data_IF_792232050672
#
_entry.id   IF_792232050672
#
_cell.length_a   1.000
_cell.length_b   1.000
_cell.length_c   1.000
_cell.angle_alpha   90.00
_cell.angle_beta   90.00
_cell.angle_gamma   90.00
#
_symmetry.space_group_name_H-M   'P 1'
#
loop_
_entity.id
_entity.type
_entity.pdbx_description
1 polymer ?
#
# COMPACT_ATOMS: atom_id res chain seq x y z
N UNK A 1 -3.28 -12.12 -34.77
CA UNK A 1 -2.20 -13.00 -34.23
C UNK A 1 -1.51 -12.07 -33.17
N UNK A 2 -1.17 -12.95 -31.93
CA UNK A 2 -0.96 -12.06 -30.92
C UNK A 2 0.71 -12.19 -31.43
N UNK A 3 1.19 -10.73 -30.98
CA UNK A 3 2.74 -11.01 -31.60
C UNK A 3 3.84 -11.84 -30.59
N UNK A 4 3.31 -12.63 -29.57
CA UNK A 4 4.32 -13.37 -29.01
C UNK A 4 3.59 -15.01 -28.75
N UNK A 5 4.60 -16.18 -28.81
CA UNK A 5 3.72 -17.60 -28.43
C UNK A 5 4.74 -18.26 -27.14
N UNK A 6 3.87 -19.03 -26.06
CA UNK A 6 4.62 -19.33 -25.30
C UNK A 6 4.56 -21.27 -25.70
N UNK A 7 5.49 -21.96 -25.14
CA UNK A 7 6.27 -23.16 -25.54
C UNK A 7 5.66 -23.96 -25.09
N UNK A 8 4.67 -25.46 -25.46
CA UNK A 8 4.25 -26.12 -24.56
C UNK A 8 4.62 -26.42 -23.23
N UNK A 9 5.80 -26.31 -23.25
CA UNK A 9 6.21 -26.64 -22.02
C UNK A 9 6.55 -25.91 -20.60
N UNK A 10 5.11 -24.33 -21.55
CA UNK A 10 5.88 -23.11 -20.79
C UNK A 10 7.13 -22.58 -19.96
N UNK A 11 7.84 -22.96 -20.77
CA UNK A 11 9.12 -22.69 -20.12
C UNK A 11 10.00 -21.59 -20.94
N UNK A 12 9.68 -21.63 -22.04
CA UNK A 12 10.30 -20.71 -23.08
C UNK A 12 8.86 -19.47 -23.52
N UNK A 13 9.22 -18.31 -24.16
CA UNK A 13 8.51 -17.26 -24.83
C UNK A 13 9.22 -17.50 -26.20
N UNK A 14 8.58 -17.41 -26.94
CA UNK A 14 8.82 -16.45 -28.41
C UNK A 14 8.28 -15.22 -28.73
N UNK A 15 8.43 -14.27 -28.67
CA UNK A 15 8.23 -13.06 -29.30
C UNK A 15 8.25 -13.14 -31.19
N UNK A 16 7.17 -12.48 -31.65
CA UNK A 16 6.93 -12.59 -33.28
C UNK A 16 6.36 -11.32 -33.70
N UNK A 17 6.58 -10.31 -33.12
CA UNK A 17 6.25 -8.63 -32.95
C UNK A 17 6.62 -7.82 -34.49
N UNK A 18 7.78 -8.64 -35.03
CA UNK A 18 8.73 -8.03 -35.68
C UNK A 18 10.15 -7.03 -34.87
N UNK A 19 10.44 -7.09 -33.62
CA UNK A 19 11.31 -6.30 -33.23
C UNK A 19 13.02 -7.69 -32.59
N UNK A 20 12.57 -8.59 -33.37
CA UNK A 20 13.60 -9.71 -33.31
C UNK A 20 14.38 -10.19 -32.35
N UNK A 21 13.31 -10.10 -31.05
CA UNK A 21 13.86 -10.41 -29.87
C UNK A 21 14.10 -12.21 -29.56
N UNK A 22 13.49 -12.61 -30.26
CA UNK A 22 13.56 -14.03 -30.05
C UNK A 22 12.65 -14.92 -29.63
N UNK A 23 13.32 -16.03 -29.10
CA UNK A 23 12.85 -17.09 -27.92
C UNK A 23 13.72 -16.80 -26.59
N UNK A 24 12.88 -16.59 -25.85
CA UNK A 24 13.02 -16.38 -24.56
C UNK A 24 13.21 -17.86 -23.45
N UNK A 25 14.19 -18.05 -22.74
CA UNK A 25 13.72 -18.97 -21.44
C UNK A 25 13.67 -18.75 -20.12
N UNK A 26 12.27 -18.88 -19.76
CA UNK A 26 11.57 -18.24 -18.62
C UNK A 26 12.34 -19.16 -17.40
N UNK A 27 12.48 -18.12 -16.32
CA UNK A 27 13.05 -18.44 -15.22
C UNK A 27 12.13 -18.30 -14.08
N UNK A 28 11.24 -18.85 -13.35
CA UNK A 28 10.30 -18.68 -12.24
C UNK A 28 9.68 -19.95 -11.60
N UNK A 29 9.54 -19.53 -10.19
CA UNK A 29 8.77 -20.74 -9.74
C UNK A 29 7.78 -20.91 -9.93
N UNK A 30 6.67 -20.09 -10.49
CA UNK A 30 5.42 -19.85 -10.27
C UNK A 30 5.20 -21.22 -11.59
N UNK A 31 4.01 -21.85 -11.45
CA UNK A 31 3.75 -23.08 -12.07
C UNK A 31 2.81 -22.16 -13.08
N UNK A 32 2.87 -22.05 -14.77
CA UNK A 32 2.13 -21.59 -15.37
C UNK A 32 1.20 -22.43 -15.94
N UNK A 33 0.76 -23.42 -15.78
CA UNK A 33 0.03 -24.93 -16.43
C UNK A 33 -1.22 -24.35 -15.15
N UNK A 34 -0.87 -24.11 -14.03
CA UNK A 34 -2.60 -23.25 -13.26
C UNK A 34 -3.36 -22.49 -13.94
N UNK A 35 -3.12 -22.10 -15.03
CA UNK A 35 -3.80 -21.27 -15.55
C UNK A 35 -3.84 -21.70 -17.56
N UNK A 36 -5.28 -21.33 -17.90
CA UNK A 36 -5.00 -22.24 -19.38
C UNK A 36 -4.62 -21.20 -20.46
N UNK A 37 -4.50 -21.58 -21.55
CA UNK A 37 -3.79 -20.81 -22.37
C UNK A 37 -4.18 -19.67 -23.09
N UNK A 38 -5.88 -19.58 -23.25
CA UNK A 38 -6.46 -18.91 -23.03
C UNK A 38 -7.15 -17.55 -22.72
N UNK A 39 -6.42 -17.34 -21.39
CA UNK A 39 -6.45 -16.93 -19.75
C UNK A 39 -5.01 -15.79 -20.03
N UNK A 40 -4.22 -16.09 -20.92
CA UNK A 40 -2.89 -15.19 -20.96
C UNK A 40 -3.27 -13.96 -22.38
N UNK A 41 -3.64 -12.87 -21.80
CA UNK A 41 -4.20 -11.86 -22.76
C UNK A 41 -3.20 -10.85 -23.45
N UNK A 42 -2.13 -10.93 -22.11
CA UNK A 42 -1.15 -9.55 -22.77
C UNK A 42 0.04 -10.38 -22.29
N UNK A 43 1.06 -9.95 -22.50
CA UNK A 43 3.14 -10.21 -21.87
C UNK A 43 3.48 -8.65 -22.39
N UNK A 44 4.24 -8.74 -21.37
CA UNK A 44 5.22 -7.49 -21.05
C UNK A 44 6.49 -8.46 -21.14
N UNK A 45 7.71 -7.50 -21.75
CA UNK A 45 8.79 -7.55 -21.83
C UNK A 45 9.41 -6.26 -20.67
N UNK A 46 9.67 -6.76 -19.82
CA UNK A 46 10.25 -5.33 -18.75
C UNK A 46 11.70 -5.21 -18.33
N UNK A 47 12.71 -4.60 -18.81
CA UNK A 47 13.88 -4.81 -18.32
C UNK A 47 13.62 -3.85 -17.40
N UNK A 48 14.60 -4.49 -16.08
CA UNK A 48 15.16 -4.08 -14.55
C UNK A 48 16.43 -4.06 -14.45
N UNK A 49 17.38 -3.53 -13.43
CA UNK A 49 18.32 -3.23 -13.16
C UNK A 49 19.25 -4.51 -12.79
N UNK A 50 18.22 -5.24 -12.52
CA UNK A 50 19.49 -7.12 -12.30
C UNK A 50 18.69 -8.18 -13.61
N UNK A 51 17.90 -7.96 -14.46
CA UNK A 51 17.54 -8.27 -15.31
C UNK A 51 16.34 -8.16 -16.50
N UNK A 52 15.89 -8.84 -17.14
CA UNK A 52 14.24 -8.93 -17.87
C UNK A 52 13.46 -10.03 -17.27
N UNK A 53 12.17 -9.44 -17.30
CA UNK A 53 11.30 -10.06 -16.43
C UNK A 53 9.83 -10.09 -17.72
N UNK A 54 9.62 -11.23 -17.91
CA UNK A 54 8.25 -11.26 -18.30
C UNK A 54 7.19 -11.36 -17.46
N UNK A 55 6.23 -10.18 -17.92
CA UNK A 55 4.64 -10.13 -17.17
C UNK A 55 3.56 -10.96 -18.23
N UNK A 56 2.69 -11.48 -17.30
CA UNK A 56 2.04 -12.21 -18.27
C UNK A 56 0.43 -11.35 -17.54
N UNK A 57 -0.27 -10.54 -18.03
CA UNK A 57 -1.72 -10.33 -17.97
C UNK A 57 -2.72 -11.58 -18.26
N UNK A 58 -2.96 -11.69 -17.25
CA UNK A 58 -4.38 -13.05 -17.44
C UNK A 58 -5.60 -12.50 -17.14
N UNK A 59 -6.57 -13.11 -17.76
CA UNK A 59 -7.92 -13.09 -17.33
C UNK A 59 -8.48 -14.39 -16.81
N UNK A 60 -8.16 -13.87 -15.31
CA UNK A 60 -8.70 -14.84 -14.09
C UNK A 60 -9.10 -14.22 -13.23
N UNK A 61 -10.56 -14.68 -12.53
CA UNK A 61 -11.08 -14.47 -11.16
C UNK A 61 -10.22 -15.24 -10.17
N UNK A 62 -10.08 -13.76 -9.15
CA UNK A 62 -8.92 -14.24 -8.57
C UNK A 62 -9.52 -13.85 -6.66
N UNK A 63 -10.92 -13.77 -6.95
CA UNK A 63 -11.84 -13.20 -5.81
C UNK A 63 -11.33 -14.85 -5.00
N UNK A 64 -11.48 -14.94 -3.57
CA UNK A 64 -11.41 -15.48 -2.39
C UNK A 64 -12.17 -14.87 -1.34
N UNK A 65 -13.39 -15.21 -1.26
CA UNK A 65 -14.35 -14.99 -0.29
C UNK A 65 -13.96 -15.72 1.04
N UNK A 66 -13.00 -14.68 1.94
CA UNK A 66 -12.70 -15.00 3.42
C UNK A 66 -14.22 -14.80 4.35
N UNK A 67 -14.60 -16.10 5.34
CA UNK A 67 -15.54 -15.56 6.36
C UNK A 67 -15.24 -14.58 7.53
N UNK A 68 -16.04 -13.96 7.63
CA UNK A 68 -16.60 -12.73 8.36
C UNK A 68 -15.78 -12.69 9.50
N UNK A 69 -14.58 -11.88 9.93
CA UNK A 69 -14.05 -11.50 10.90
C UNK A 69 -15.22 -10.73 12.68
N UNK A 70 -16.04 -9.85 12.42
CA UNK A 70 -16.35 -9.21 12.93
C UNK A 70 -15.76 -8.12 12.99
N UNK A 71 -15.03 -8.01 12.88
CA UNK A 71 -14.05 -6.30 13.35
C UNK A 71 -13.98 -5.68 11.68
N UNK A 72 -13.48 -4.63 12.79
CA UNK A 72 -13.34 -2.79 11.72
C UNK A 72 -12.25 -2.39 12.07
N UNK A 73 -11.85 -1.56 11.37
CA UNK A 73 -10.16 -1.02 11.69
C UNK A 73 -9.97 0.78 11.01
N UNK A 74 -9.85 1.59 11.91
CA UNK A 74 -9.19 3.22 11.14
C UNK A 74 -8.14 2.86 11.23
N UNK A 75 -7.06 3.24 9.92
CA UNK A 75 -6.12 3.46 10.08
C UNK A 75 -5.57 5.04 9.83
N UNK A 76 -4.43 5.78 10.44
CA UNK A 76 -3.94 6.97 10.25
C UNK A 76 -2.51 6.32 9.83
N UNK A 77 -1.93 6.95 9.03
CA UNK A 77 -0.80 6.71 8.11
C UNK A 77 0.57 7.59 8.64
N UNK A 78 1.64 7.58 9.12
CA UNK A 78 2.65 8.36 10.09
C UNK A 78 3.71 8.14 9.49
N UNK A 79 4.62 9.73 9.57
CA UNK A 79 6.44 8.77 9.34
C UNK A 79 6.90 8.63 10.65
N UNK A 80 6.65 8.52 11.66
CA UNK A 80 7.01 7.95 13.00
C UNK A 80 6.77 6.78 13.05
N UNK A 81 5.62 6.16 12.66
CA UNK A 81 5.07 4.57 12.42
C UNK A 81 4.47 4.55 11.58
N UNK A 82 4.39 3.67 10.70
CA UNK A 82 4.02 3.66 9.56
C UNK A 82 2.19 3.97 9.10
N UNK A 83 1.66 3.13 9.89
CA UNK A 83 0.57 3.58 10.95
C UNK A 83 0.02 3.16 12.33
N UNK A 84 -0.58 3.95 12.47
CA UNK A 84 -1.26 3.63 13.89
C UNK A 84 -2.58 3.23 13.55
N UNK A 85 -3.37 2.13 14.44
CA UNK A 85 -5.16 1.50 13.99
C UNK A 85 -5.84 2.49 15.11
N UNK A 86 -7.21 1.66 14.94
CA UNK A 86 -7.84 2.26 16.22
C UNK A 86 -8.02 1.55 17.39
N UNK A 87 -7.45 0.89 17.10
CA UNK A 87 -6.78 0.19 19.12
C UNK A 87 -5.61 -0.19 19.66
N UNK A 88 -4.94 1.37 18.56
CA UNK A 88 -3.74 1.90 19.34
C UNK A 88 -2.37 1.15 18.92
N UNK A 89 -2.59 0.23 18.45
CA UNK A 89 -1.47 -0.79 17.75
C UNK A 89 -0.86 0.11 16.65
N UNK A 90 0.79 -0.09 16.66
CA UNK A 90 1.61 0.75 15.85
C UNK A 90 2.45 -0.12 14.76
N UNK A 91 2.33 0.24 13.43
CA UNK A 91 3.71 -0.44 12.64
C UNK A 91 4.70 0.49 12.56
N UNK A 92 5.87 -0.06 12.85
CA UNK A 92 6.98 0.61 12.75
C UNK A 92 6.97 1.06 11.11
N UNK A 93 7.63 2.36 10.88
CA UNK A 93 7.81 2.68 9.85
C UNK A 93 9.98 2.20 9.58
N UNK A 94 10.01 1.27 8.75
CA UNK A 94 11.59 0.58 8.77
C UNK A 94 11.87 1.25 7.47
N UNK A 95 11.58 2.70 7.33
CA UNK A 95 12.34 3.39 6.99
C UNK A 95 13.81 3.07 5.71
N UNK A 96 13.62 2.35 4.82
CA UNK A 96 14.11 1.58 3.85
C UNK A 96 15.38 2.39 2.75
N UNK A 97 14.72 3.57 2.19
CA UNK A 97 16.00 3.84 1.79
C UNK A 97 16.56 5.27 3.00
N UNK A 98 16.49 5.78 4.28
CA UNK A 98 17.09 6.02 4.87
C UNK A 98 18.62 5.17 5.23
N UNK A 99 18.05 3.83 5.54
CA UNK A 99 18.86 2.54 5.54
C UNK A 99 19.99 2.49 5.04
N UNK A 100 19.90 2.68 3.34
CA UNK A 100 20.10 2.53 2.29
C UNK A 100 20.96 3.46 1.81
N UNK A 101 20.80 4.59 2.26
CA UNK A 101 21.20 6.22 2.02
C UNK A 101 22.59 6.17 2.04
N UNK A 102 23.42 5.81 2.58
CA UNK A 102 25.19 5.92 3.00
C UNK A 102 25.61 5.05 1.55
N UNK A 103 24.86 3.75 0.94
CA UNK A 103 25.21 3.28 0.14
C UNK A 103 25.15 3.59 -1.04
N UNK A 104 23.78 4.24 -1.22
CA UNK A 104 23.17 4.92 -2.34
C UNK A 104 24.53 6.20 -2.79
N UNK A 105 24.76 6.87 -1.55
CA UNK A 105 25.58 8.13 -1.41
C UNK A 105 27.00 7.49 -2.13
N UNK A 106 27.19 6.54 -1.66
CA UNK A 106 28.81 6.20 -1.84
C UNK A 106 28.56 5.56 -3.88
N UNK A 107 27.13 4.62 -4.19
CA UNK A 107 26.93 4.63 -5.57
C UNK A 107 27.27 5.49 -6.70
N UNK A 108 26.44 7.01 -6.17
CA UNK A 108 26.39 7.96 -6.52
C UNK A 108 27.73 8.53 -7.03
N UNK A 109 28.30 8.83 -5.71
CA UNK A 109 29.94 9.20 -6.22
C UNK A 109 30.91 8.64 -7.26
N UNK A 110 30.59 6.85 -7.08
CA UNK A 110 31.46 6.03 -7.99
C UNK A 110 30.88 6.46 -9.30
N UNK A 111 29.95 6.73 -10.03
CA UNK A 111 28.80 6.76 -10.79
C UNK A 111 29.53 8.35 -11.32
N UNK A 112 29.01 9.52 -10.50
CA UNK A 112 29.97 11.05 -10.73
C UNK A 112 31.29 10.81 -11.25
N UNK A 113 32.18 10.06 -10.07
CA UNK A 113 33.48 10.02 -10.50
C UNK A 113 34.23 9.62 -11.67
N UNK A 114 32.66 8.91 -12.30
CA UNK A 114 33.60 7.86 -13.93
C UNK A 114 32.71 8.41 -14.76
N UNK A 115 31.69 9.86 -15.16
CA UNK A 115 31.31 10.33 -15.78
C UNK A 115 32.06 10.96 -16.89
N UNK A 116 31.90 10.37 -18.21
CA UNK A 116 33.28 10.52 -19.10
C UNK A 116 32.44 12.26 -20.13
N UNK A 117 33.51 12.90 -20.55
CA UNK A 117 33.73 14.13 -20.83
C UNK A 117 32.32 14.04 -21.93
N UNK A 118 31.90 15.31 -22.11
CA UNK A 118 30.90 15.40 -23.09
C UNK A 118 31.55 14.89 -24.37
N UNK A 119 30.59 14.20 -25.54
CA UNK A 119 31.05 13.59 -26.70
C UNK A 119 31.72 12.40 -26.47
N UNK A 120 32.11 11.80 -25.46
CA UNK A 120 32.89 10.65 -25.30
C UNK A 120 31.84 9.56 -25.30
N UNK A 121 32.32 8.35 -25.70
CA UNK A 121 31.63 7.08 -25.64
C UNK A 121 31.55 6.63 -24.02
N UNK A 122 30.51 5.80 -23.53
CA UNK A 122 30.25 5.61 -22.47
C UNK A 122 30.73 4.58 -21.99
N UNK A 123 31.81 4.37 -21.35
CA UNK A 123 32.84 3.04 -20.83
C UNK A 123 32.15 2.03 -20.53
N UNK A 124 32.60 1.05 -20.39
CA UNK A 124 31.98 -0.68 -19.59
C UNK A 124 32.03 -0.35 -18.23
N UNK A 125 33.20 0.59 -17.27
CA UNK A 125 33.21 0.66 -16.11
C UNK A 125 32.34 1.78 -15.63
N UNK A 126 31.41 2.41 -16.42
CA UNK A 126 30.33 3.82 -16.38
C UNK A 126 29.05 2.60 -16.26
N UNK A 127 28.76 1.75 -17.47
CA UNK A 127 27.92 0.98 -17.24
C UNK A 127 27.28 0.62 -15.84
N UNK A 128 28.83 -0.74 -15.72
CA UNK A 128 28.49 -0.98 -14.20
C UNK A 128 28.67 -0.43 -13.30
N UNK A 129 29.25 1.00 -13.25
CA UNK A 129 28.94 1.96 -12.03
C UNK A 129 27.38 1.80 -11.74
N UNK A 130 26.75 2.50 -12.72
CA UNK A 130 25.39 2.80 -13.18
C UNK A 130 24.35 1.33 -12.98
N UNK A 131 24.69 0.30 -13.44
CA UNK A 131 23.85 -0.80 -13.14
C UNK A 131 24.11 -1.31 -11.55
N UNK A 132 25.37 -1.05 -10.71
CA UNK A 132 25.15 -1.54 -8.74
C UNK A 132 24.94 -0.31 -8.77
N UNK A 133 24.58 1.01 -9.11
CA UNK A 133 23.26 1.75 -8.42
C UNK A 133 21.83 1.52 -8.55
N UNK A 134 21.69 0.77 -10.02
CA UNK A 134 20.46 0.81 -10.22
C UNK A 134 19.82 -0.39 -9.54
N UNK A 135 20.31 -1.09 -9.21
CA UNK A 135 20.50 -2.94 -8.51
C UNK A 135 20.12 -2.60 -6.78
N UNK A 136 20.70 -0.85 -6.44
CA UNK A 136 20.18 -1.15 -5.20
C UNK A 136 19.29 -0.62 -4.78
N UNK A 137 18.61 0.97 -5.90
CA UNK A 137 17.49 1.34 -6.06
C UNK A 137 16.83 0.44 -5.98
N UNK A 138 16.46 -0.52 -7.03
CA UNK A 138 15.43 -1.87 -7.23
C UNK A 138 15.66 -2.63 -5.67
N UNK A 139 16.63 -2.56 -4.93
CA UNK A 139 16.38 -3.29 -4.11
C UNK A 139 15.90 -3.37 -2.98
N UNK A 140 15.72 -1.64 -2.46
CA UNK A 140 14.93 -0.67 -1.98
C UNK A 140 13.72 -0.51 -2.39
N UNK A 141 13.18 -0.63 -3.65
CA UNK A 141 11.58 -0.13 -4.40
C UNK A 141 11.04 -1.68 -3.78
N UNK A 142 11.82 -3.02 -3.88
CA UNK A 142 11.31 -4.05 -3.51
C UNK A 142 11.19 -4.39 -2.03
N UNK A 143 11.96 -3.85 -1.29
CA UNK A 143 11.71 -3.97 0.39
C UNK A 143 10.74 -3.14 0.74
N UNK A 144 10.29 -2.13 -0.38
CA UNK A 144 9.30 -1.04 0.13
C UNK A 144 7.76 -1.86 -0.14
N UNK A 145 7.58 -2.19 -1.29
CA UNK A 145 6.79 -3.15 -1.84
C UNK A 145 6.30 -4.60 -1.14
N UNK A 146 7.29 -5.20 -0.67
CA UNK A 146 6.93 -6.63 0.01
C UNK A 146 6.58 -5.94 1.20
N UNK A 147 7.38 -5.35 1.54
CA UNK A 147 6.11 -4.44 3.10
C UNK A 147 5.33 -4.20 2.92
N UNK A 148 4.58 -3.25 2.54
CA UNK A 148 3.64 -2.73 2.06
C UNK A 148 2.21 -3.94 1.37
N UNK A 149 2.81 -5.10 0.83
CA UNK A 149 2.28 -5.96 0.65
C UNK A 149 1.91 -6.86 1.58
N UNK A 150 2.58 -7.14 2.80
CA UNK A 150 2.42 -7.79 3.67
C UNK A 150 1.55 -7.62 4.48
N UNK A 151 1.67 -6.24 4.89
CA UNK A 151 0.89 -5.33 6.18
C UNK A 151 -0.60 -4.93 5.12
N UNK A 152 -0.75 -4.78 4.37
CA UNK A 152 -2.06 -4.52 3.16
C UNK A 152 -2.89 -5.90 3.58
N UNK A 153 -2.16 -7.08 3.19
CA UNK A 153 -2.98 -8.44 3.07
C UNK A 153 -3.02 -8.85 4.44
N UNK A 154 -1.99 -8.67 5.79
CA UNK A 154 -2.53 -8.91 7.23
C UNK A 154 -3.93 -8.20 7.30
N UNK A 155 -4.12 -6.79 7.00
CA UNK A 155 -4.89 -5.87 7.90
C UNK A 155 -6.47 -6.25 6.96
N UNK A 156 -6.63 -6.40 6.09
CA UNK A 156 -7.34 -7.06 4.84
C UNK A 156 -8.22 -8.31 5.12
N UNK A 157 -7.07 -9.33 5.40
CA UNK A 157 -7.51 -10.52 5.81
C UNK A 157 -7.89 -10.59 7.38
N UNK A 158 -7.83 -9.58 8.71
CA UNK A 158 -8.20 -10.09 9.89
C UNK A 158 -8.95 -8.78 10.32
N UNK A 159 -9.59 -7.59 9.44
CA UNK A 159 -10.73 -7.02 9.09
C UNK A 159 -11.42 -7.26 7.73
N UNK A 160 -13.15 -7.26 8.47
CA UNK A 160 -14.35 -7.13 7.23
C UNK A 160 -14.03 -5.94 6.49
N UNK A 161 -13.76 -4.32 7.60
CA UNK A 161 -14.05 -3.12 7.44
C UNK A 161 -12.83 -2.79 7.60
N UNK A 162 -12.42 -1.72 6.51
CA UNK A 162 -10.95 -1.01 6.77
C UNK A 162 -11.03 0.80 6.41
N UNK A 163 -11.16 1.55 7.32
CA UNK A 163 -11.46 2.39 6.78
C UNK A 163 -9.85 3.67 6.70
N UNK A 164 -9.39 4.11 5.93
CA UNK A 164 -8.13 4.72 5.53
C UNK A 164 -8.21 6.38 5.09
N UNK A 165 -7.32 7.15 5.47
CA UNK A 165 -7.02 8.76 4.65
C UNK A 165 -6.72 8.92 3.69
N UNK A 166 -8.09 9.51 2.66
CA UNK A 166 -7.74 10.17 1.52
C UNK A 166 -6.73 11.06 1.42
N UNK A 167 -5.06 10.33 1.69
CA UNK A 167 -4.06 11.50 1.51
C UNK A 167 -3.56 11.98 0.36
N UNK A 168 -3.73 12.86 -0.17
CA UNK A 168 -3.33 13.71 -1.65
C UNK A 168 -1.83 13.64 -1.27
N UNK A 169 -1.07 12.29 -1.72
CA UNK A 169 0.17 12.21 -1.81
C UNK A 169 1.14 13.07 -2.71
N UNK A 170 0.36 13.41 -3.74
CA UNK A 170 1.17 14.09 -4.79
C UNK A 170 1.21 15.17 -4.54
N UNK A 171 0.49 16.07 -3.48
CA UNK A 171 1.13 17.68 -3.03
C UNK A 171 1.55 17.35 -1.91
N UNK A 172 1.62 16.55 -1.44
CA UNK A 172 2.78 16.18 0.09
C UNK A 172 3.71 16.31 0.01
N UNK A 173 4.27 15.80 -1.04
CA UNK A 173 6.09 15.00 -1.82
C UNK A 173 6.35 16.42 -2.89
N UNK A 174 5.48 17.77 -2.34
CA UNK A 174 5.90 19.38 -2.64
C UNK A 174 6.98 19.49 -1.65
N UNK A 175 6.32 19.62 -0.76
CA UNK A 175 7.23 19.85 0.61
C UNK A 175 8.60 19.12 0.70
N UNK A 176 9.56 19.70 0.23
CA UNK A 176 11.02 19.25 -0.25
C UNK A 176 11.63 18.80 1.21
N UNK A 177 11.29 19.27 2.47
CA UNK A 177 11.47 18.35 3.75
C UNK A 177 11.14 16.82 3.73
N UNK A 178 9.95 16.69 3.47
CA UNK A 178 9.52 15.82 3.73
C UNK A 178 9.12 14.98 2.24
N UNK A 179 9.67 15.25 1.21
CA UNK A 179 8.87 14.60 0.26
C UNK A 179 10.00 13.29 0.08
N UNK A 180 11.01 13.06 0.73
CA UNK A 180 12.01 11.86 0.92
C UNK A 180 11.54 11.01 1.58
N UNK A 181 10.85 11.16 2.96
CA UNK A 181 10.18 10.48 4.50
C UNK A 181 9.25 9.91 3.62
N UNK A 182 8.18 10.40 2.75
CA UNK A 182 6.70 10.52 2.07
C UNK A 182 7.13 9.12 0.96
N UNK A 183 7.90 9.88 0.64
CA UNK A 183 8.38 8.78 -0.55
C UNK A 183 8.75 7.17 0.43
N UNK A 184 9.82 7.30 1.28
CA UNK A 184 10.09 6.27 1.41
C UNK A 184 8.57 5.19 2.05
N UNK A 185 8.35 5.92 3.04
CA UNK A 185 6.76 5.21 3.66
C UNK A 185 5.92 4.45 2.51
N UNK A 186 6.29 5.30 1.28
CA UNK A 186 5.25 4.15 -0.22
C UNK A 186 3.31 4.48 0.44
N UNK A 187 3.02 5.01 1.01
CA UNK A 187 1.53 5.50 1.24
C UNK A 187 0.90 5.05 0.17
N UNK A 188 0.87 5.45 -0.97
CA UNK A 188 -0.06 5.26 -2.26
C UNK A 188 0.05 3.69 -2.67
N UNK A 189 1.11 3.42 -2.22
CA UNK A 189 1.35 1.72 -2.82
C UNK A 189 0.34 0.86 -1.61
N UNK A 190 0.77 0.88 -0.33
CA UNK A 190 0.23 0.58 0.39
C UNK A 190 -1.81 0.83 0.61
N UNK A 191 -2.04 1.94 0.22
CA UNK A 191 -3.48 2.08 -0.35
C UNK A 191 -3.97 1.18 -1.34
N UNK A 192 -3.28 1.06 -2.40
CA UNK A 192 -3.79 0.61 -3.71
C UNK A 192 -3.63 -1.11 -3.47
N UNK A 193 -2.82 -1.38 -2.51
CA UNK A 193 -2.92 -3.15 -2.29
C UNK A 193 -3.93 -3.06 -1.09
N UNK A 194 -4.53 -2.01 -0.40
CA UNK A 194 -5.28 -2.16 1.05
C UNK A 194 -6.48 -3.25 -0.29
N UNK A 195 -6.77 -1.41 -1.09
CA UNK A 195 -8.23 -1.62 -1.96
C UNK A 195 -7.94 -2.65 -3.34
N UNK A 196 -6.58 -3.06 -3.49
CA UNK A 196 -6.58 -4.34 -4.51
C UNK A 196 -7.15 -5.58 -3.77
N UNK A 197 -6.91 -5.74 -2.42
CA UNK A 197 -6.89 -6.97 -1.80
C UNK A 197 -8.40 -7.32 -0.99
N UNK A 198 -8.46 -6.38 -1.00
CA UNK A 198 -10.41 -5.89 -0.54
C UNK A 198 -11.08 -6.70 -1.56
N UNK A 199 -10.52 -6.07 -2.79
CA UNK A 199 -11.32 -7.02 -3.68
C UNK A 199 -11.24 -8.46 -3.79
N UNK A 200 -10.10 -8.78 -3.71
CA UNK A 200 -10.01 -10.24 -3.96
C UNK A 200 -10.41 -10.75 -2.66
N UNK A 201 -10.25 -10.13 -1.65
CA UNK A 201 -11.10 -11.18 -0.55
C UNK A 201 -11.99 -11.08 -0.02
N UNK A 202 -13.15 -10.32 -0.44
CA UNK A 202 -14.54 -9.68 -0.80
C UNK A 202 -14.84 -8.52 0.96
N UNK A 203 -13.77 -7.94 1.03
CA UNK A 203 -14.11 -6.69 1.76
C UNK A 203 -14.45 -5.31 1.74
N UNK A 204 -14.34 -4.73 2.88
CA UNK A 204 -14.91 -3.31 2.92
C UNK A 204 -14.18 -2.06 3.38
N UNK A 205 -13.46 -1.53 1.70
CA UNK A 205 -12.02 -0.54 1.90
C UNK A 205 -12.88 1.29 2.29
N UNK A 206 -12.64 2.24 2.76
CA UNK A 206 -13.41 3.35 3.02
C UNK A 206 -12.18 4.00 2.71
N UNK A 207 -12.16 5.08 2.02
CA UNK A 207 -11.28 5.97 2.16
C UNK A 207 -12.07 7.44 2.51
N UNK A 208 -11.49 7.98 3.82
CA UNK A 208 -12.39 9.19 4.21
C UNK A 208 -11.33 10.65 4.35
N UNK A 209 -12.03 11.37 3.90
CA UNK A 209 -11.28 12.79 4.17
C UNK A 209 -10.26 12.99 5.48
N UNK A 210 -9.19 13.54 5.21
CA UNK A 210 -8.38 13.43 6.85
C UNK A 210 -8.13 14.75 7.55
N UNK A 211 -9.06 15.49 6.78
CA UNK A 211 -8.93 17.16 7.99
C UNK A 211 -9.56 17.24 9.24
N UNK A 212 -8.79 17.49 10.06
CA UNK A 212 -9.53 17.20 11.28
C UNK A 212 -9.18 16.23 12.44
N UNK A 213 -9.02 15.20 11.70
CA UNK A 213 -8.87 13.57 12.25
C UNK A 213 -8.40 13.58 13.69
N UNK A 214 -6.86 14.21 13.54
CA UNK A 214 -6.23 14.54 14.83
C UNK A 214 -6.55 15.77 15.82
N UNK A 215 -7.25 16.71 15.26
CA UNK A 215 -7.62 17.82 16.19
C UNK A 215 -9.24 17.45 16.62
N UNK A 216 -9.84 16.79 15.82
CA UNK A 216 -11.49 16.77 17.07
C UNK A 216 -11.01 14.87 17.96
N UNK A 217 -11.90 15.63 18.88
CA UNK A 217 -11.55 14.73 20.07
C UNK A 217 -12.91 13.40 19.58
N UNK A 218 -12.21 11.86 19.78
CA UNK A 218 -12.97 10.91 19.21
C UNK A 218 -13.92 10.27 20.17
N UNK A 219 -13.70 10.85 21.24
CA UNK A 219 -14.77 10.77 22.45
C UNK A 219 -16.39 11.53 22.23
N UNK A 220 -15.65 12.91 22.70
CA UNK A 220 -17.01 13.70 22.52
C UNK A 220 -17.26 14.86 21.26
N UNK A 221 -16.34 14.52 20.09
CA UNK A 221 -16.65 15.49 18.86
C UNK A 221 -16.06 17.27 18.83
N UNK A 222 -15.85 17.63 20.27
CA UNK A 222 -15.33 18.35 20.36
C UNK A 222 -13.49 18.60 19.63
N UNK A 223 -13.74 20.58 19.32
CA UNK A 223 -11.96 20.51 18.60
C UNK A 223 -11.14 20.72 19.44
N UNK A 224 -10.15 20.17 19.38
CA UNK A 224 -8.71 20.42 20.40
C UNK A 224 -7.50 20.98 19.69
N UNK A 225 -7.38 22.05 19.86
CA UNK A 225 -6.35 22.95 19.15
C UNK A 225 -5.33 22.02 20.07
N UNK A 226 -3.95 21.55 18.74
CA UNK A 226 -2.61 20.95 18.89
C UNK A 226 -1.83 21.89 17.84
N UNK A 227 -0.31 21.72 18.28
CA UNK A 227 0.30 22.11 17.62
C UNK A 227 1.14 20.31 16.97
N UNK A 228 1.65 20.51 15.61
CA UNK A 228 2.48 19.31 14.93
C UNK A 228 2.99 18.45 15.95
N UNK A 229 3.79 19.18 16.88
CA UNK A 229 4.73 18.72 17.63
C UNK A 229 4.25 17.93 19.26
N UNK A 230 3.08 18.16 19.39
CA UNK A 230 1.82 17.22 20.32
C UNK A 230 1.56 16.10 20.15
N UNK A 231 1.85 15.03 20.53
CA UNK A 231 1.61 13.24 20.68
C UNK A 231 0.72 13.20 21.54
N UNK A 232 0.27 13.52 22.38
CA UNK A 232 -1.25 13.22 23.50
C UNK A 232 -2.62 14.01 22.93
N UNK A 233 -3.28 13.52 22.49
CA UNK A 233 -4.55 14.22 23.14
C UNK A 233 -5.20 14.36 24.13
N UNK A 234 -5.03 15.49 24.38
CA UNK A 234 -5.55 15.65 25.95
C UNK A 234 -7.29 16.52 25.72
N UNK A 235 -8.15 16.14 25.62
CA UNK A 235 -9.80 17.02 25.70
C UNK A 235 -10.52 17.80 26.96
N UNK A 236 -9.98 18.81 27.26
CA UNK A 236 -10.14 19.63 27.98
C UNK A 236 -11.92 19.23 28.49
N UNK A 237 -12.93 19.43 27.36
CA UNK A 237 -14.19 19.25 27.95
C UNK A 237 -14.76 18.02 28.64
N UNK A 238 -14.45 16.94 28.10
CA UNK A 238 -14.62 15.41 28.68
C UNK A 238 -13.37 14.52 29.30
N UNK A 239 -12.02 15.07 29.13
CA UNK A 239 -11.29 14.30 30.31
C UNK A 239 -10.50 13.34 29.80
N UNK A 240 -10.73 13.20 28.42
CA UNK A 240 -10.40 11.92 27.54
C UNK A 240 -8.74 12.10 27.16
N UNK A 241 -7.93 11.25 26.86
CA UNK A 241 -6.35 11.73 27.12
C UNK A 241 -6.59 9.97 26.02
N UNK A 242 -5.42 10.21 24.91
CA UNK A 242 -5.23 9.23 24.55
C UNK A 242 -3.85 9.52 23.44
N UNK A 243 -3.10 8.39 22.82
CA UNK A 243 -2.00 9.06 21.63
C UNK A 243 -2.76 9.72 20.84
N UNK A 244 -2.36 10.86 20.39
CA UNK A 244 -2.77 11.86 18.79
C UNK A 244 -3.23 10.67 17.94
N UNK A 245 -1.76 9.76 17.31
CA UNK A 245 -2.15 9.21 16.26
C UNK A 245 -3.80 7.80 16.46
N UNK A 246 -3.37 7.72 17.51
CA UNK A 246 -4.72 6.66 17.98
C UNK A 246 -6.31 7.09 17.71
N UNK A 247 -6.39 8.69 18.56
CA UNK A 247 -7.18 9.05 18.14
C UNK A 247 -7.23 9.50 16.97
N UNK A 248 -6.02 9.60 16.20
CA UNK A 248 -6.74 10.21 14.74
C UNK A 248 -7.29 8.72 14.14
N UNK A 249 -7.16 7.54 13.96
CA UNK A 249 -7.17 6.81 13.62
C UNK A 249 -8.81 6.28 14.02
N UNK A 250 -9.11 6.03 15.53
CA UNK A 250 -10.62 6.24 15.69
C UNK A 250 -11.26 6.94 14.72
N UNK A 251 -11.37 8.29 14.52
CA UNK A 251 -12.25 9.15 14.04
C UNK A 251 -12.11 8.74 12.56
N UNK A 252 -10.96 8.19 12.06
CA UNK A 252 -11.12 7.65 10.53
C UNK A 252 -11.94 6.69 10.79
N UNK A 253 -11.95 5.67 12.12
CA UNK A 253 -12.96 4.30 11.49
C UNK A 253 -14.11 5.09 11.68
N UNK A 254 -15.04 5.79 12.73
CA UNK A 254 -16.24 6.65 12.94
C UNK A 254 -16.42 7.29 11.47
N UNK A 255 -15.57 8.16 10.61
CA UNK A 255 -15.98 8.48 10.01
C UNK A 255 -16.29 7.23 8.76
N UNK A 256 -15.99 6.48 8.54
CA UNK A 256 -15.40 5.40 7.62
C UNK A 256 -17.02 4.82 7.78
N UNK A 257 -17.29 4.79 9.10
CA UNK A 257 -18.96 3.81 9.20
C UNK A 257 -19.92 4.69 8.45
N UNK A 258 -19.69 5.92 8.94
CA UNK A 258 -20.84 7.09 8.53
C UNK A 258 -20.98 7.08 7.44
N UNK A 259 -20.24 7.21 6.36
CA UNK A 259 -19.91 6.99 5.32
C UNK A 259 -20.67 6.08 4.76
N UNK A 260 -20.58 4.72 5.31
CA UNK A 260 -21.25 3.36 4.89
C UNK A 260 -22.46 3.38 5.23
N UNK A 261 -23.16 3.87 6.38
CA UNK A 261 -24.38 4.30 6.77
C UNK A 261 -25.31 4.96 5.71
N UNK A 262 -24.92 6.16 5.47
CA UNK A 262 -25.33 7.26 4.69
C UNK A 262 -25.20 6.75 3.22
N UNK A 263 -24.38 6.25 2.39
CA UNK A 263 -24.40 5.24 1.28
C UNK A 263 -25.24 4.28 0.96
N UNK A 264 -25.81 3.24 2.49
CA UNK A 264 -26.50 2.64 2.14
C UNK A 264 -28.21 2.92 2.30
N UNK A 265 -28.45 4.16 2.48
CA UNK A 265 -29.68 5.17 2.57
C UNK A 265 -30.09 5.65 1.07
N UNK A 266 -29.01 5.55 0.24
CA UNK A 266 -28.67 6.56 -1.41
C UNK A 266 -28.71 5.56 -2.34
N UNK A 267 -29.06 4.43 -2.04
CA UNK A 267 -29.75 3.50 -3.15
C UNK A 267 -28.51 3.01 -3.83
N UNK A 268 -28.26 1.83 -3.84
CA UNK A 268 -27.61 1.06 -5.52
C UNK A 268 -25.95 0.80 -5.54
N UNK A 269 -25.14 1.52 -5.75
CA UNK A 269 -23.84 1.47 -5.92
C UNK A 269 -23.88 -0.66 -5.79
N UNK A 270 -23.48 -1.02 -7.02
CA UNK A 270 -23.25 -2.24 -7.35
C UNK A 270 -21.62 -3.09 -7.33
N UNK A 271 -21.88 -2.99 -5.85
CA UNK A 271 -21.50 -4.15 -4.81
C UNK A 271 -22.55 -5.26 -4.44
N UNK A 272 -21.81 -6.36 -5.74
CA UNK A 272 -23.13 -7.49 -5.12
C UNK A 272 -23.24 -8.03 -3.73
N UNK A 273 -24.80 -8.10 -3.21
CA UNK A 273 -25.09 -9.15 -1.86
C UNK A 273 -24.38 -8.61 -0.52
N UNK A 274 -22.93 -8.24 -0.60
CA UNK A 274 -22.27 -8.08 1.03
C UNK A 274 -23.15 -6.79 2.04
N UNK A 275 -24.03 -6.01 1.08
CA UNK A 275 -24.30 -5.03 1.56
C UNK A 275 -25.71 -4.76 3.00
N UNK A 276 -26.06 -6.11 2.54
CA UNK A 276 -27.46 -6.20 3.89
C UNK A 276 -26.26 -6.74 5.12
N UNK A 277 -25.42 -7.14 4.89
CA UNK A 277 -24.60 -8.03 6.20
C UNK A 277 -23.57 -6.75 6.91
N UNK A 278 -23.62 -5.58 6.32
CA UNK A 278 -23.35 -4.37 6.86
C UNK A 278 -23.95 -3.64 7.86
N UNK A 279 -25.34 -4.02 7.53
CA UNK A 279 -26.30 -3.08 8.53
C UNK A 279 -26.70 -3.34 9.92
N UNK A 280 -25.73 -4.65 10.20
CA UNK A 280 -25.29 -5.73 11.66
C UNK A 280 -24.32 -4.95 12.10
N UNK A 281 -23.52 -4.03 11.75
CA UNK A 281 -22.52 -3.79 12.69
C UNK A 281 -22.48 -2.32 12.86
N UNK A 282 -22.88 -2.87 14.24
CA UNK A 282 -22.55 -1.93 15.61
C UNK A 282 -23.00 -0.28 15.45
N UNK A 283 -23.71 0.04 15.93
CA UNK A 283 -23.77 1.66 16.20
C UNK A 283 -23.24 1.93 17.79
N UNK A 284 -23.11 3.55 17.61
CA UNK A 284 -21.50 4.06 18.58
C UNK A 284 -21.81 3.59 19.92
N UNK A 285 -22.73 2.97 20.14
CA UNK A 285 -22.77 2.51 21.74
C UNK A 285 -21.87 1.27 21.46
N UNK A 286 -21.77 0.22 20.65
CA UNK A 286 -20.86 -1.05 20.60
C UNK A 286 -19.80 -1.05 20.54
N UNK A 287 -19.17 0.24 19.93
CA UNK A 287 -17.79 0.69 20.00
C UNK A 287 -17.03 1.32 21.73
N UNK A 288 -18.02 1.62 22.61
CA UNK A 288 -18.01 2.02 23.65
C UNK A 288 -17.62 0.55 24.79
N UNK A 289 -18.03 -0.38 24.21
CA UNK A 289 -18.51 -1.69 24.64
C UNK A 289 -16.91 -2.67 24.65
N UNK A 290 -16.27 -2.44 23.59
CA UNK A 290 -14.81 -2.89 23.19
C UNK A 290 -13.48 -2.22 23.52
N UNK A 291 -13.79 -0.57 24.24
CA UNK A 291 -12.83 -0.03 24.96
C UNK A 291 -12.79 -0.41 26.29
N UNK A 292 -13.88 -0.99 27.09
CA UNK A 292 -14.39 -1.39 28.09
C UNK A 292 -13.98 -2.64 28.56
N UNK A 293 -13.93 -3.74 27.86
CA UNK A 293 -13.07 -5.19 28.02
C UNK A 293 -11.37 -4.89 27.78
N UNK A 294 -10.76 -4.43 26.89
CA UNK A 294 -9.53 -4.54 26.52
C UNK A 294 -8.21 -3.45 28.20
N UNK A 295 -9.61 -2.84 29.24
CA UNK A 295 -8.43 -2.75 30.51
C UNK A 295 -8.24 -3.78 31.58
N UNK A 296 -9.12 -4.53 31.45
CA UNK A 296 -9.47 -6.43 32.37
C UNK A 296 -8.58 -7.25 32.02
N UNK A 297 -6.99 -6.82 31.53
CA UNK A 297 -6.33 -8.15 31.25
C UNK A 297 -4.89 -7.21 31.19
#
# INVERSE_FOLDING_TARGET
TSGWKLSEDRKSIKFTDGFRIGTLKLKGTRDLFHYQITQFKRVRLVKKADGYYVQFCLDADRREALPATGKTVGLDVGLTSFYTDSFGHREDNPRFLRTAESALKRLRRRVSKKKPARGTPVSRNVLNAKKRLARKHLKVSRQRKDHATKLARCVIRSHDLVAYEDLQISNMVKNHQLAKSISDASWYAFRVLLESYAKIYGRVVVAVPPQFTSVICSRCGQKVHKTLSTRTHRCPPCGYVADRDENAAINVLQRGLEKLSTAGHAGSYAWGDSASTLSSYATPAQVESLNQESHGL
#
